data_IF_011736853353
#
_entry.id   IF_011736853353
#
_cell.length_a   1.000
_cell.length_b   1.000
_cell.length_c   1.000
_cell.angle_alpha   90.00
_cell.angle_beta   90.00
_cell.angle_gamma   90.00
#
_symmetry.space_group_name_H-M   'P 1'
#
loop_
_entity.id
_entity.type
_entity.pdbx_description
1 polymer ?
#
# COMPACT_ATOMS: atom_id res chain seq x y z
N UNK A 1 56.54 -22.55 -45.67
CA UNK A 1 56.33 -22.09 -45.03
C UNK A 1 54.28 -23.13 -45.63
N UNK A 2 53.85 -23.45 -44.59
CA UNK A 2 52.93 -24.37 -44.57
C UNK A 2 51.69 -23.24 -43.93
N UNK A 3 50.76 -23.01 -44.61
CA UNK A 3 49.54 -22.23 -43.44
C UNK A 3 48.72 -23.53 -43.27
N UNK A 4 47.71 -23.71 -41.90
CA UNK A 4 47.28 -24.53 -42.20
C UNK A 4 46.06 -23.66 -41.41
N UNK A 5 45.12 -23.57 -42.38
CA UNK A 5 43.82 -22.93 -41.93
C UNK A 5 42.27 -23.92 -41.25
N UNK A 6 42.54 -23.52 -39.69
CA UNK A 6 41.80 -24.21 -38.95
C UNK A 6 40.66 -23.48 -38.94
N UNK A 7 39.29 -24.40 -39.58
CA UNK A 7 37.56 -24.33 -39.70
C UNK A 7 37.32 -24.59 -38.13
N UNK A 8 36.46 -23.17 -37.44
CA UNK A 8 35.75 -23.51 -36.24
C UNK A 8 34.62 -23.82 -36.94
N UNK A 9 34.34 -24.34 -36.06
CA UNK A 9 32.31 -24.95 -36.43
C UNK A 9 32.24 -24.54 -35.06
N UNK A 10 30.97 -23.75 -35.60
CA UNK A 10 29.99 -23.00 -34.20
C UNK A 10 28.90 -23.85 -34.22
N UNK A 11 28.84 -25.03 -33.43
CA UNK A 11 27.26 -25.59 -33.07
C UNK A 11 26.17 -24.76 -32.50
N UNK A 12 24.88 -23.98 -33.40
CA UNK A 12 23.76 -23.73 -32.69
C UNK A 12 23.50 -24.72 -32.26
N UNK A 13 22.74 -24.74 -30.69
CA UNK A 13 21.87 -25.51 -30.41
C UNK A 13 20.51 -24.71 -29.91
N UNK A 14 19.75 -25.41 -30.85
CA UNK A 14 18.21 -25.02 -30.64
C UNK A 14 17.63 -24.72 -29.06
N UNK A 15 17.90 -23.78 -28.66
CA UNK A 15 16.29 -23.43 -27.39
C UNK A 15 15.14 -23.93 -27.89
N UNK A 16 14.69 -25.12 -27.40
CA UNK A 16 13.35 -25.82 -27.88
C UNK A 16 12.25 -24.72 -26.39
N UNK A 17 11.72 -23.75 -26.84
CA UNK A 17 10.62 -23.57 -25.63
C UNK A 17 9.75 -24.78 -25.14
N UNK A 18 10.03 -24.81 -24.36
CA UNK A 18 8.80 -26.14 -23.64
C UNK A 18 8.07 -25.50 -22.97
N UNK A 19 7.00 -25.85 -23.88
CA UNK A 19 5.09 -25.56 -23.32
C UNK A 19 5.32 -25.88 -22.20
N UNK A 20 5.27 -25.23 -20.95
CA UNK A 20 4.81 -26.35 -19.30
C UNK A 20 3.38 -25.49 -19.03
N UNK A 21 2.54 -26.72 -19.44
CA UNK A 21 1.12 -26.71 -18.88
C UNK A 21 1.31 -26.34 -17.49
N UNK A 22 0.39 -25.12 -16.74
CA UNK A 22 0.43 -25.40 -15.26
C UNK A 22 -0.89 -26.40 -14.94
N UNK A 23 -0.82 -27.09 -13.99
CA UNK A 23 -1.79 -28.31 -13.01
C UNK A 23 -2.79 -27.15 -12.42
N UNK A 24 -3.85 -27.35 -12.97
CA UNK A 24 -5.02 -26.46 -12.69
C UNK A 24 -5.79 -27.34 -11.67
N UNK A 25 -5.76 -28.10 -11.25
CA UNK A 25 -6.20 -29.39 -10.45
C UNK A 25 -6.99 -28.56 -9.20
N UNK A 26 -5.67 -28.02 -8.45
CA UNK A 26 -6.18 -27.17 -7.71
C UNK A 26 -6.38 -26.03 -7.37
N UNK A 27 -6.85 -25.31 -8.05
CA UNK A 27 -7.34 -23.76 -8.16
C UNK A 27 -8.82 -23.91 -8.69
N UNK A 28 -9.91 -22.96 -8.03
CA UNK A 28 -11.14 -22.77 -8.90
C UNK A 28 -11.18 -21.32 -9.77
N UNK A 29 -9.53 -20.84 -9.73
CA UNK A 29 -9.73 -19.79 -10.62
C UNK A 29 -9.01 -19.86 -11.79
N UNK A 30 -9.13 -19.22 -13.08
CA UNK A 30 -9.17 -18.79 -14.96
C UNK A 30 -7.09 -19.24 -14.59
N UNK A 31 -6.84 -20.31 -15.27
CA UNK A 31 -4.96 -20.53 -15.41
C UNK A 31 -5.00 -19.28 -16.77
N UNK A 32 -4.23 -18.54 -16.74
CA UNK A 32 -3.15 -17.83 -17.79
C UNK A 32 -1.99 -19.17 -18.55
N UNK A 33 -2.05 -19.08 -19.86
CA UNK A 33 -1.34 -20.07 -20.42
C UNK A 33 -0.29 -19.21 -20.97
N UNK A 34 0.28 -18.24 -19.72
CA UNK A 34 1.32 -17.16 -19.63
C UNK A 34 2.70 -18.18 -20.60
N UNK A 35 2.98 -17.56 -21.69
CA UNK A 35 4.84 -18.11 -22.49
C UNK A 35 5.20 -17.21 -21.34
N UNK A 36 5.31 -16.39 -20.84
CA UNK A 36 6.58 -16.01 -19.85
C UNK A 36 6.58 -15.73 -18.92
N UNK A 37 7.22 -15.89 -17.79
CA UNK A 37 7.21 -15.58 -16.61
C UNK A 37 6.79 -16.86 -15.26
N UNK A 38 7.25 -16.90 -14.40
CA UNK A 38 6.96 -17.80 -13.12
C UNK A 38 5.22 -18.15 -13.28
N UNK A 39 4.88 -19.64 -12.88
CA UNK A 39 3.39 -19.76 -12.76
C UNK A 39 2.55 -18.73 -11.98
N UNK A 40 0.99 -18.79 -12.23
CA UNK A 40 0.72 -17.72 -11.52
C UNK A 40 0.60 -18.35 -10.07
N UNK A 41 0.27 -17.53 -8.92
CA UNK A 41 0.20 -18.12 -7.95
C UNK A 41 -1.21 -17.35 -7.15
N UNK A 42 -1.49 -17.81 -6.32
CA UNK A 42 -2.48 -17.87 -5.56
C UNK A 42 -2.59 -17.34 -4.24
N UNK A 43 -2.38 -15.86 -3.38
CA UNK A 43 -1.71 -15.64 -2.67
C UNK A 43 -2.58 -15.34 -1.25
N UNK A 44 -3.72 -14.54 -1.26
CA UNK A 44 -4.56 -14.97 -0.45
C UNK A 44 -6.03 -14.42 -0.98
N UNK A 45 -6.93 -15.15 -0.24
CA UNK A 45 -8.65 -14.94 -0.11
C UNK A 45 -9.29 -13.93 0.45
N UNK A 46 -9.92 -12.95 0.55
CA UNK A 46 -10.67 -11.78 1.23
C UNK A 46 -12.38 -12.58 1.51
N UNK A 47 -12.28 -12.54 3.11
CA UNK A 47 -13.68 -13.46 3.12
C UNK A 47 -14.21 -12.55 4.18
N UNK A 48 -13.29 -11.49 5.11
CA UNK A 48 -14.19 -10.23 5.75
C UNK A 48 -14.53 -9.09 4.94
N UNK A 49 -13.48 -8.47 4.40
CA UNK A 49 -13.73 -7.10 3.88
C UNK A 49 -12.79 -7.04 2.45
N UNK A 50 -13.30 -6.14 1.37
CA UNK A 50 -12.54 -6.01 0.09
C UNK A 50 -11.35 -5.47 0.42
N UNK A 51 -10.41 -5.11 -0.18
CA UNK A 51 -9.07 -4.46 -0.47
C UNK A 51 -9.60 -3.02 -1.43
N UNK A 52 -8.94 -2.24 -0.83
CA UNK A 52 -9.01 -1.08 -1.67
C UNK A 52 -7.51 -0.64 -1.95
N UNK A 53 -6.06 -0.98 -1.60
CA UNK A 53 -5.00 -1.07 -1.68
C UNK A 53 -4.21 -2.33 -1.63
N UNK A 54 -3.22 -2.60 -1.97
CA UNK A 54 -2.13 -3.29 -2.21
C UNK A 54 -0.77 -3.03 -1.81
N UNK A 55 -0.24 -3.95 -1.43
CA UNK A 55 1.46 -3.59 -1.02
C UNK A 55 2.24 -5.07 -1.04
N UNK A 56 2.99 -5.82 -1.43
CA UNK A 56 4.11 -7.23 -1.44
C UNK A 56 5.59 -6.21 -1.77
N UNK A 57 6.30 -6.70 0.01
CA UNK A 57 7.64 -6.43 -0.02
C UNK A 57 8.59 -7.13 -0.60
N UNK A 58 10.05 -7.19 -0.25
CA UNK A 58 11.27 -7.42 -1.16
C UNK A 58 11.01 -9.01 -0.54
N UNK A 59 10.39 -9.10 0.78
CA UNK A 59 10.00 -10.53 1.31
C UNK A 59 8.82 -11.47 1.31
N UNK A 60 8.07 -10.71 0.44
CA UNK A 60 6.92 -11.22 0.20
C UNK A 60 6.26 -10.77 1.34
N UNK A 61 6.19 -10.25 2.51
CA UNK A 61 4.92 -9.52 3.74
C UNK A 61 3.94 -9.02 2.32
N UNK A 62 2.63 -8.97 2.62
CA UNK A 62 1.40 -8.44 2.11
C UNK A 62 0.41 -7.95 2.89
N UNK A 63 0.42 -6.72 1.81
CA UNK A 63 -0.58 -5.63 3.11
C UNK A 63 -1.81 -4.97 2.36
N UNK A 64 -2.35 -5.06 3.12
CA UNK A 64 -3.98 -4.64 2.39
C UNK A 64 -4.50 -3.73 3.19
N UNK A 65 -5.14 -2.45 2.38
CA UNK A 65 -5.87 -1.34 3.16
C UNK A 65 -7.67 -1.88 2.79
N UNK A 66 -8.31 -1.14 3.49
CA UNK A 66 -9.41 -1.11 3.81
C UNK A 66 -9.99 0.26 4.34
N UNK A 67 -11.48 0.69 3.43
CA UNK A 67 -12.32 1.72 3.79
C UNK A 67 -12.52 1.82 5.05
N UNK A 68 -12.55 2.84 5.90
CA UNK A 68 -12.90 2.87 7.06
C UNK A 68 -14.16 2.77 7.24
N UNK A 69 -15.10 2.15 8.26
CA UNK A 69 -16.14 1.64 8.56
C UNK A 69 -16.35 1.29 10.04
N UNK A 70 -17.06 0.61 10.08
CA UNK A 70 -17.29 -0.25 11.51
C UNK A 70 -16.24 -1.31 11.77
N UNK A 71 -14.85 -1.49 10.98
CA UNK A 71 -14.02 -2.20 10.97
C UNK A 71 -12.81 -2.26 12.32
N UNK A 72 -12.57 -3.32 12.55
CA UNK A 72 -11.61 -2.66 13.93
C UNK A 72 -10.26 -2.10 13.48
N UNK A 73 -9.51 -2.41 11.95
CA UNK A 73 -8.35 -1.43 11.75
C UNK A 73 -8.59 -1.35 10.02
N UNK A 74 -7.60 -0.59 9.53
CA UNK A 74 -7.98 0.15 8.07
C UNK A 74 -6.60 -0.67 7.06
N UNK A 75 -5.49 -0.95 7.56
CA UNK A 75 -4.35 -1.89 7.41
C UNK A 75 -4.33 -2.92 8.03
N UNK A 76 -4.21 -3.62 6.89
CA UNK A 76 -3.93 -5.25 7.46
C UNK A 76 -2.70 -5.96 6.66
N UNK A 77 -1.76 -7.06 7.58
CA UNK A 77 -0.91 -8.09 6.54
C UNK A 77 -1.48 -9.27 6.72
N UNK A 78 -1.57 -9.85 5.65
CA UNK A 78 -2.26 -11.05 5.51
C UNK A 78 -0.38 -11.89 6.18
N UNK A 79 -1.61 -12.74 7.49
CA UNK A 79 -1.12 -14.15 7.82
C UNK A 79 -0.88 -15.24 7.30
N UNK A 80 -1.40 -15.51 6.32
CA UNK A 80 -1.96 -16.92 5.68
C UNK A 80 -2.66 -16.74 4.67
N UNK A 81 -2.91 -17.10 3.99
CA UNK A 81 -4.08 -17.77 2.70
C UNK A 81 -5.12 -16.83 2.74
N UNK A 82 -6.05 -16.51 4.05
CA UNK A 82 -7.55 -16.32 4.18
C UNK A 82 -7.53 -15.58 5.16
N UNK A 83 -6.37 -15.01 6.24
CA UNK A 83 -6.46 -14.72 7.18
C UNK A 83 -5.08 -13.13 7.28
N UNK A 84 -6.13 -12.16 7.90
CA UNK A 84 -4.62 -10.30 7.90
C UNK A 84 -5.06 -10.08 9.64
N UNK A 85 -4.01 -9.79 9.85
CA UNK A 85 -3.75 -8.77 11.20
C UNK A 85 -3.91 -7.40 11.21
N UNK A 86 -4.24 -6.50 12.32
CA UNK A 86 -3.68 -4.89 11.84
C UNK A 86 -2.58 -4.90 11.91
N UNK A 87 -1.97 -3.74 11.02
CA UNK A 87 -0.16 -3.39 10.86
C UNK A 87 -0.24 -1.90 10.85
N UNK A 88 0.65 -1.49 12.00
CA UNK A 88 1.96 -2.65 12.82
C UNK A 88 1.26 -3.22 13.75
N UNK A 89 -0.03 -2.91 14.01
CA UNK A 89 -0.82 -3.56 15.34
C UNK A 89 -1.90 -2.60 15.39
N UNK A 90 -3.23 -3.42 16.25
CA UNK A 90 -3.99 -2.81 16.54
C UNK A 90 -3.94 -1.19 17.00
N UNK A 91 -2.60 -0.96 18.09
CA UNK A 91 -2.85 0.00 19.00
C UNK A 91 -2.70 0.93 18.19
N UNK A 92 -2.11 0.91 16.80
CA UNK A 92 -1.78 2.03 15.86
C UNK A 92 -3.32 2.14 15.16
N UNK A 93 -3.96 1.42 15.23
CA UNK A 93 -5.30 1.46 14.42
C UNK A 93 -6.13 2.77 15.11
N UNK A 94 -7.37 3.80 14.79
CA UNK A 94 -8.14 4.69 15.88
C UNK A 94 -9.18 4.28 15.68
N UNK A 95 -9.64 3.65 17.44
CA UNK A 95 -10.95 3.36 17.90
C UNK A 95 -12.13 4.01 16.89
N UNK A 96 -12.81 2.37 16.33
CA UNK A 96 -14.39 3.21 15.64
C UNK A 96 -14.94 4.42 16.31
N UNK A 97 -14.83 4.16 17.79
CA UNK A 97 -15.15 5.09 18.79
C UNK A 97 -14.82 6.46 18.48
N UNK A 98 -13.46 6.68 17.77
CA UNK A 98 -12.64 7.84 17.66
C UNK A 98 -12.63 8.45 16.51
N UNK A 99 -13.33 7.89 15.26
CA UNK A 99 -12.99 8.10 13.99
C UNK A 99 -13.57 9.20 13.65
N UNK A 100 -14.38 9.57 14.15
CA UNK A 100 -14.91 11.25 14.16
C UNK A 100 -14.87 12.28 15.17
N UNK A 101 -15.43 13.39 15.03
CA UNK A 101 -15.37 14.66 16.59
C UNK A 101 -16.79 15.69 15.52
N UNK A 102 -17.10 16.23 16.74
CA UNK A 102 -17.88 17.33 16.01
C UNK A 102 -17.43 18.73 16.51
N UNK A 103 -17.73 19.25 15.63
CA UNK A 103 -17.15 21.09 15.62
C UNK A 103 -18.42 21.94 14.94
N UNK A 104 -19.21 22.69 15.79
CA UNK A 104 -20.21 23.24 15.45
C UNK A 104 -21.44 22.64 14.67
N UNK A 105 -21.38 21.42 14.97
CA UNK A 105 -22.38 20.65 15.08
C UNK A 105 -22.29 19.89 13.08
N UNK A 106 -20.58 20.23 12.50
CA UNK A 106 -20.46 19.65 11.32
C UNK A 106 -19.54 18.72 11.57
N UNK A 107 -19.92 17.45 10.98
CA UNK A 107 -18.83 16.58 11.74
C UNK A 107 -17.50 16.33 10.79
N UNK A 108 -16.64 16.26 11.53
CA UNK A 108 -15.20 15.84 11.35
C UNK A 108 -14.17 14.15 11.68
N UNK A 109 -14.00 13.87 10.48
CA UNK A 109 -12.42 12.94 11.06
C UNK A 109 -11.84 13.05 12.53
N UNK A 110 -11.39 12.28 12.76
CA UNK A 110 -10.20 11.98 13.68
C UNK A 110 -9.41 13.34 13.38
N UNK A 111 -9.19 13.72 14.47
CA UNK A 111 -7.41 15.14 14.43
C UNK A 111 -6.27 14.00 14.97
N UNK A 112 -6.88 12.34 15.47
CA UNK A 112 -5.35 11.85 15.86
C UNK A 112 -4.20 11.96 14.52
N UNK A 113 -2.94 12.42 14.87
CA UNK A 113 -2.01 12.77 14.12
C UNK A 113 -0.99 11.66 14.15
N UNK A 114 -1.24 10.66 15.14
CA UNK A 114 -0.29 9.27 14.94
C UNK A 114 -1.15 7.62 14.48
N UNK A 115 -2.16 7.58 15.12
CA UNK A 115 -2.54 6.58 14.78
C UNK A 115 -3.75 6.48 12.80
N UNK A 116 -3.79 5.34 12.75
CA UNK A 116 -4.08 5.68 11.08
C UNK A 116 -6.25 5.10 11.48
N UNK A 117 -6.59 6.34 10.46
CA UNK A 117 -8.04 6.71 10.72
C UNK A 117 -8.64 5.89 9.50
N UNK A 118 -8.24 6.13 8.17
CA UNK A 118 -8.60 5.77 6.96
C UNK A 118 -7.63 5.86 5.89
N UNK A 119 -7.39 4.33 5.99
CA UNK A 119 -6.20 4.84 4.97
C UNK A 119 -6.37 3.90 3.22
N UNK A 120 -6.22 4.94 2.43
CA UNK A 120 -6.46 4.67 0.69
C UNK A 120 -5.86 3.60 -0.07
N UNK A 121 -4.15 4.18 0.12
CA UNK A 121 -3.20 3.55 -0.07
C UNK A 121 -2.22 3.36 0.30
N UNK A 122 -1.01 2.18 -0.52
CA UNK A 122 -0.56 1.76 0.15
C UNK A 122 1.04 1.76 -1.02
N UNK A 123 2.34 1.82 -0.81
CA UNK A 123 3.42 2.60 -1.53
C UNK A 123 4.94 1.50 -0.84
N UNK A 124 5.12 0.29 -1.41
CA UNK A 124 6.51 0.11 -0.76
C UNK A 124 7.76 0.46 -1.99
N UNK A 125 8.69 1.09 -0.93
CA UNK A 125 9.80 1.69 -1.50
C UNK A 125 11.38 1.15 -1.19
N UNK A 126 12.05 0.41 -1.96
CA UNK A 126 13.20 -0.28 -1.94
C UNK A 126 13.85 0.58 -0.89
N UNK A 127 14.85 -0.36 0.13
CA UNK A 127 16.12 0.02 1.02
C UNK A 127 16.81 0.87 0.73
N UNK A 128 17.60 1.69 1.15
CA UNK A 128 18.78 2.49 0.68
C UNK A 128 19.78 2.97 1.57
N UNK A 129 20.37 3.82 1.79
CA UNK A 129 21.45 4.18 2.52
C UNK A 129 21.30 4.84 3.50
N UNK A 130 19.92 5.48 3.17
CA UNK A 130 19.10 6.71 4.27
C UNK A 130 18.06 5.93 4.87
N UNK A 131 17.51 5.18 4.27
CA UNK A 131 16.63 4.43 4.74
C UNK A 131 15.72 3.43 4.80
N UNK A 132 15.59 2.28 5.54
CA UNK A 132 14.57 1.38 5.35
C UNK A 132 14.14 1.01 3.84
N UNK A 133 13.67 -0.46 3.58
CA UNK A 133 12.63 -0.86 2.79
C UNK A 133 11.68 -0.34 3.82
N UNK A 134 10.38 0.44 3.05
CA UNK A 134 9.33 0.88 3.48
C UNK A 134 8.78 1.20 2.92
N UNK A 135 7.29 0.53 4.22
CA UNK A 135 6.06 0.83 3.69
C UNK A 135 5.40 2.42 4.06
N UNK A 136 4.68 2.70 3.10
CA UNK A 136 4.36 4.16 2.69
C UNK A 136 2.92 4.08 3.21
N UNK A 137 2.50 4.83 3.67
CA UNK A 137 0.94 4.92 3.92
C UNK A 137 0.26 6.04 3.84
N UNK A 138 -0.93 6.28 3.05
CA UNK A 138 -1.56 7.66 2.72
C UNK A 138 -3.04 7.46 3.77
N UNK A 139 -2.60 7.55 4.42
CA UNK A 139 -4.23 7.99 5.48
C UNK A 139 -5.18 9.41 5.06
N UNK A 140 -5.98 9.20 4.62
CA UNK A 140 -7.09 10.32 4.07
C UNK A 140 -7.51 10.92 5.34
N UNK A 141 -7.47 10.63 6.67
CA UNK A 141 -8.39 11.21 7.64
C UNK A 141 -9.76 11.43 7.57
N UNK A 142 -10.42 11.08 6.68
CA UNK A 142 -11.78 11.16 6.06
C UNK A 142 -12.50 9.52 5.89
N UNK A 143 -13.27 8.44 7.69
CA UNK A 143 -13.54 7.69 7.08
C UNK A 143 -14.85 7.55 6.72
N UNK A 144 -15.53 6.50 6.37
CA UNK A 144 -16.89 6.29 6.69
C UNK A 144 -17.39 5.65 7.82
N UNK A 145 -18.08 6.98 8.05
CA UNK A 145 -19.13 6.63 9.47
C UNK A 145 -20.58 6.98 9.05
N UNK A 146 -21.19 6.13 10.45
CA UNK A 146 -22.77 6.48 10.12
C UNK A 146 -23.16 7.57 10.93
N UNK A 147 -24.40 8.42 9.96
CA UNK A 147 -24.55 9.02 11.11
C UNK A 147 -25.48 8.91 11.75
N UNK A 148 -26.71 9.59 12.58
CA UNK A 148 -27.64 9.48 13.38
C UNK A 148 -28.68 8.58 12.89
N UNK A 149 -28.89 8.80 11.30
CA UNK A 149 -30.37 7.85 11.09
C UNK A 149 -29.54 6.77 10.55
N UNK A 150 -28.20 6.16 10.80
CA UNK A 150 -27.49 5.15 10.28
C UNK A 150 -26.91 5.18 8.73
N UNK A 151 -27.28 6.40 8.25
CA UNK A 151 -26.80 6.37 6.90
C UNK A 151 -25.31 6.68 6.61
N UNK A 152 -24.61 6.09 6.01
CA UNK A 152 -22.72 6.01 5.58
C UNK A 152 -22.49 7.10 5.22
N UNK A 153 -21.89 8.27 5.95
CA UNK A 153 -21.40 9.69 5.50
C UNK A 153 -19.90 9.78 5.42
N UNK A 154 -19.09 10.67 4.81
CA UNK A 154 -17.82 10.85 5.42
C UNK A 154 -17.75 12.32 5.55
N UNK A 155 -17.01 12.42 6.78
CA UNK A 155 -17.19 13.91 7.31
C UNK A 155 -15.78 14.43 7.08
N UNK A 156 -15.67 15.90 7.22
CA UNK A 156 -14.94 16.96 6.73
C UNK A 156 -13.34 16.00 7.18
N UNK A 157 -12.23 16.65 6.88
CA UNK A 157 -10.73 16.14 7.39
C UNK A 157 -10.90 17.30 8.59
N UNK A 158 -10.40 16.72 9.53
CA UNK A 158 -10.14 17.37 10.44
C UNK A 158 -8.02 17.88 10.30
N UNK A 159 -7.89 18.57 10.62
CA UNK A 159 -6.04 19.33 10.91
C UNK A 159 -5.39 17.85 11.76
N UNK A 160 -4.20 17.07 10.91
CA UNK A 160 -3.54 16.34 11.77
C UNK A 160 -4.49 14.90 11.22
N UNK A 161 -5.63 14.70 10.90
CA UNK A 161 -6.02 13.60 10.45
C UNK A 161 -5.46 13.00 9.10
N UNK A 162 -5.45 13.78 8.12
CA UNK A 162 -4.78 13.72 6.83
C UNK A 162 -3.38 13.58 6.87
N UNK A 163 -2.51 12.49 6.24
CA UNK A 163 -1.20 12.28 6.63
C UNK A 163 -0.75 10.76 5.88
N UNK A 164 0.76 10.92 5.62
CA UNK A 164 1.13 10.17 5.18
C UNK A 164 2.20 9.83 5.89
N UNK A 165 2.08 8.40 6.43
CA UNK A 165 3.55 7.92 7.36
C UNK A 165 4.55 6.57 6.73
N UNK A 166 5.60 6.58 7.11
CA UNK A 166 6.71 5.53 6.88
C UNK A 166 7.02 4.49 8.06
N UNK A 167 6.78 3.31 7.21
CA UNK A 167 6.79 2.85 8.09
C UNK A 167 8.21 1.64 7.56
N UNK A 168 8.73 1.13 8.60
CA UNK A 168 9.94 0.59 8.74
C UNK A 168 10.10 -1.14 8.53
N UNK A 169 9.58 -1.91 7.23
CA UNK A 169 9.58 -2.78 6.77
C UNK A 169 10.90 -4.31 7.88
N UNK A 170 11.63 -3.94 8.16
CA UNK A 170 12.78 -4.31 9.00
C UNK A 170 12.55 -4.49 10.53
N UNK A 171 11.58 -3.94 10.92
CA UNK A 171 11.27 -3.73 12.19
C UNK A 171 9.67 -3.26 12.59
N UNK A 172 8.79 -3.03 12.02
CA UNK A 172 7.67 -2.63 11.90
C UNK A 172 7.14 -1.14 12.91
N UNK A 173 8.27 -0.25 12.71
CA UNK A 173 8.18 1.12 13.19
C UNK A 173 7.82 1.62 12.53
N UNK A 174 6.61 2.99 12.77
CA UNK A 174 6.65 4.27 12.11
C UNK A 174 7.77 5.13 12.48
N UNK A 175 8.40 5.98 11.88
CA UNK A 175 10.05 6.48 11.36
C UNK A 175 9.63 7.94 11.23
N UNK A 176 8.31 8.07 10.04
CA UNK A 176 8.28 9.20 10.03
C UNK A 176 6.38 9.60 9.48
N UNK A 177 6.30 10.02 9.83
CA UNK A 177 4.58 10.98 9.57
C UNK A 177 4.67 12.53 9.26
N UNK A 178 3.62 12.55 8.20
CA UNK A 178 3.83 14.12 7.35
C UNK A 178 2.19 14.20 7.56
N UNK A 179 1.90 15.64 8.09
CA UNK A 179 0.62 16.02 8.32
C UNK A 179 0.27 17.34 7.23
N UNK A 180 -0.80 17.41 6.89
CA UNK A 180 -0.59 18.86 6.22
C UNK A 180 -1.41 19.62 6.78
N UNK A 181 -1.00 21.26 6.49
CA UNK A 181 -1.55 21.96 6.73
C UNK A 181 -2.91 22.60 5.82
N UNK A 182 -4.21 22.89 6.18
CA UNK A 182 -5.49 23.38 5.93
C UNK A 182 -5.64 24.23 4.99
N UNK A 183 -4.69 24.69 4.19
CA UNK A 183 -3.77 25.48 3.14
C UNK A 183 -3.50 24.58 1.63
N UNK A 184 -3.13 23.43 2.22
CA UNK A 184 -2.56 22.60 1.89
C UNK A 184 -3.56 21.33 1.08
N UNK A 185 -4.58 20.74 2.27
CA UNK A 185 -5.29 19.74 2.50
C UNK A 185 -6.80 20.31 3.39
N UNK A 186 -7.22 20.97 1.96
CA UNK A 186 -8.76 21.79 2.83
C UNK A 186 -9.46 20.33 3.55
N UNK A 187 -10.41 21.07 4.21
CA UNK A 187 -11.02 20.23 4.65
C UNK A 187 -12.10 19.17 4.06
N UNK A 188 -12.72 19.74 2.78
CA UNK A 188 -13.23 19.01 1.85
C UNK A 188 -12.43 18.02 0.76
N UNK A 189 -11.01 18.26 1.29
CA UNK A 189 -10.18 17.56 0.20
C UNK A 189 -10.22 16.11 0.32
N UNK A 190 -9.60 14.92 -0.85
CA UNK A 190 -9.20 13.93 -0.54
C UNK A 190 -8.06 13.45 -1.30
N UNK A 191 -7.19 12.77 -0.20
CA UNK A 191 -5.84 12.59 -0.83
C UNK A 191 -6.02 11.14 -1.21
N UNK A 192 -5.98 10.75 -2.76
CA UNK A 192 -6.37 9.65 -3.71
C UNK A 192 -5.00 8.87 -3.30
N UNK A 193 -3.76 9.57 -3.98
CA UNK A 193 -2.74 8.31 -4.17
C UNK A 193 -1.25 9.76 -3.94
N UNK A 194 0.02 9.05 -4.00
CA UNK A 194 1.06 9.89 -4.15
C UNK A 194 2.06 9.47 -4.83
N UNK A 195 3.09 10.02 -5.36
CA UNK A 195 4.46 9.72 -6.22
C UNK A 195 5.67 9.80 -5.40
N UNK A 196 6.33 9.33 -5.30
CA UNK A 196 7.80 9.12 -4.91
C UNK A 196 8.99 9.86 -5.76
N UNK A 197 9.76 10.39 -5.60
CA UNK A 197 11.23 10.58 -6.28
C UNK A 197 11.96 10.23 -4.96
N UNK A 198 12.52 9.36 -4.25
CA UNK A 198 13.61 9.73 -3.65
C UNK A 198 14.96 9.19 -3.91
N UNK A 199 15.37 9.52 -4.93
CA UNK A 199 16.87 10.06 -5.49
C UNK A 199 17.64 10.93 -4.42
N UNK A 200 18.38 10.28 -3.91
CA UNK A 200 20.01 11.48 -2.97
C UNK A 200 19.68 12.68 -3.59
N UNK A 201 19.59 12.95 -4.74
CA UNK A 201 20.10 14.26 -5.62
C UNK A 201 19.00 15.26 -5.51
N UNK A 202 17.46 14.99 -5.30
CA UNK A 202 16.45 15.81 -5.71
C UNK A 202 16.57 17.10 -4.21
N UNK A 203 17.22 16.39 -3.46
CA UNK A 203 16.81 17.55 -2.63
C UNK A 203 18.23 17.37 -1.49
N UNK A 204 18.05 18.40 -0.84
CA UNK A 204 19.66 18.91 -0.04
C UNK A 204 19.80 17.67 1.11
N UNK A 205 18.46 17.38 1.27
CA UNK A 205 18.73 16.40 2.49
C UNK A 205 18.85 14.91 2.30
N UNK A 206 18.49 14.75 0.45
CA UNK A 206 18.79 13.29 0.52
C UNK A 206 17.40 12.56 0.15
N UNK A 207 16.22 13.08 1.28
CA UNK A 207 14.98 12.66 1.99
C UNK A 207 13.96 12.02 0.53
N UNK A 208 14.16 13.16 -0.75
CA UNK A 208 13.46 13.25 -1.77
C UNK A 208 12.16 13.84 -1.81
N UNK A 209 11.38 13.67 -3.04
CA UNK A 209 10.29 14.53 -2.73
C UNK A 209 9.30 13.47 -3.23
N UNK A 210 7.85 13.93 -2.08
CA UNK A 210 6.55 13.12 -2.35
C UNK A 210 5.45 14.50 -2.80
N UNK A 211 4.41 13.43 -3.69
CA UNK A 211 3.62 14.86 -4.37
C UNK A 211 2.19 13.35 -4.23
N UNK A 212 1.57 14.31 -3.33
CA UNK A 212 -0.18 13.87 -3.77
C UNK A 212 -0.84 14.87 -4.60
N UNK A 213 -1.44 13.97 -5.10
CA UNK A 213 -3.27 14.37 -6.00
C UNK A 213 -3.90 14.59 -4.82
N UNK A 214 -4.53 15.78 -4.41
CA UNK A 214 -5.52 16.26 -4.07
C UNK A 214 -6.69 16.43 -4.40
N UNK A 215 -7.50 16.47 -4.26
CA UNK A 215 -8.39 17.05 -5.21
C UNK A 215 -10.08 16.85 -4.10
N UNK A 216 -11.33 18.01 -4.89
CA UNK A 216 -12.35 18.04 -4.04
C UNK A 216 -12.79 16.59 -4.00
N UNK A 217 -13.18 15.68 -2.54
CA UNK A 217 -13.77 14.99 -2.30
C UNK A 217 -15.52 14.55 -1.71
#
# INVERSE_FOLDING_TARGET
MKSHILSLLVLLTPSTAQITFQDSSSTILRTDNGTHGPPMEEYHYYHTQWPIGLAISSTGRFFATYTRGTYAYTLGEAVNKTAEKPYPSLSHQVPVSQLNTSWSDIPFGSNNSTGLISVQALYITPASALRPETLWVVDTGRPTIHDADGTPSMPYAAPGGPKILAISLDNDTVYATYTFPVSVHYPDSYMNDIRLDLRPSVTASGGGIARGRVGAG
#
